data_IF_815674127561
#
_entry.id   IF_815674127561
#
_cell.length_a   1.000
_cell.length_b   1.000
_cell.length_c   1.000
_cell.angle_alpha   90.00
_cell.angle_beta   90.00
_cell.angle_gamma   90.00
#
_symmetry.space_group_name_H-M   'P 1'
#
loop_
_entity.id
_entity.type
_entity.pdbx_description
1 polymer ?
#
# COMPACT_ATOMS: atom_id res chain seq x y z
N UNK A 1 2.49 10.62 29.42
CA UNK A 1 2.55 10.16 27.91
C UNK A 1 3.89 9.49 27.98
N UNK A 2 3.34 8.30 27.53
CA UNK A 2 4.59 7.10 27.26
C UNK A 2 5.69 7.58 26.17
N UNK A 3 6.81 7.76 26.44
CA UNK A 3 7.73 8.17 25.81
C UNK A 3 8.78 6.78 25.46
N UNK A 4 8.16 5.94 24.95
CA UNK A 4 8.92 4.11 24.77
C UNK A 4 8.63 4.12 23.16
N UNK A 5 9.88 3.63 22.80
CA UNK A 5 10.29 3.40 21.14
C UNK A 5 9.64 2.22 21.18
N UNK A 6 8.66 2.14 20.12
CA UNK A 6 8.65 0.61 19.98
C UNK A 6 8.86 0.03 18.80
N UNK A 7 10.28 -1.20 18.37
CA UNK A 7 10.36 -1.61 16.83
C UNK A 7 9.57 -1.81 16.26
N UNK A 8 9.37 -1.61 15.06
CA UNK A 8 8.07 -2.21 14.46
C UNK A 8 8.56 -3.27 13.54
N UNK A 9 9.99 -3.82 13.53
CA UNK A 9 10.33 -4.78 13.41
C UNK A 9 9.79 -6.18 13.72
N UNK A 10 9.81 -5.54 15.27
CA UNK A 10 10.01 -7.14 16.17
C UNK A 10 8.12 -7.08 16.05
N UNK A 11 7.70 -5.87 16.60
CA UNK A 11 6.41 -6.09 16.18
C UNK A 11 5.48 -7.15 15.05
N UNK A 12 6.08 -6.81 14.03
CA UNK A 12 5.58 -7.50 12.83
C UNK A 12 6.46 -8.86 12.89
N UNK A 13 7.04 -9.29 13.81
CA UNK A 13 7.71 -10.61 13.59
C UNK A 13 7.06 -11.41 14.60
N UNK A 14 6.31 -10.74 15.68
CA UNK A 14 5.54 -11.23 16.92
C UNK A 14 4.06 -11.44 16.22
N UNK A 15 3.90 -10.61 15.85
CA UNK A 15 2.10 -10.66 15.28
C UNK A 15 1.90 -10.89 13.82
N UNK A 16 1.30 -12.07 13.96
CA UNK A 16 0.24 -12.05 12.56
C UNK A 16 -0.96 -11.38 11.67
N UNK A 17 -0.88 -11.13 10.51
CA UNK A 17 -2.31 -10.82 10.12
C UNK A 17 -3.21 -11.70 10.58
N UNK A 18 -3.07 -12.91 11.08
CA UNK A 18 -4.30 -13.01 11.48
C UNK A 18 -4.92 -13.42 12.53
N UNK A 19 -4.16 -13.36 13.46
CA UNK A 19 -4.56 -12.60 15.31
C UNK A 19 -5.22 -11.15 14.88
N UNK A 20 -4.76 -10.61 13.85
CA UNK A 20 -5.33 -9.00 13.91
C UNK A 20 -6.65 -9.60 13.63
N UNK A 21 -7.04 -10.08 12.40
CA UNK A 21 -8.25 -10.13 11.77
C UNK A 21 -9.10 -11.10 12.54
N UNK A 22 -8.81 -11.69 13.57
CA UNK A 22 -9.48 -12.45 14.45
C UNK A 22 -9.74 -11.85 15.67
N UNK A 23 -9.21 -10.88 16.21
CA UNK A 23 -9.71 -9.51 17.19
C UNK A 23 -10.67 -8.75 16.83
N UNK A 24 -10.36 -8.46 15.67
CA UNK A 24 -11.71 -7.84 15.46
C UNK A 24 -12.87 -8.17 14.25
N UNK A 25 -12.72 -9.45 14.74
CA UNK A 25 -14.00 -10.55 14.23
C UNK A 25 -13.75 -10.25 12.41
N UNK A 26 -13.04 -9.86 12.16
CA UNK A 26 -13.09 -9.92 10.14
C UNK A 26 -12.84 -11.28 9.89
N UNK A 27 -12.13 -12.35 10.17
CA UNK A 27 -11.83 -13.48 9.94
C UNK A 27 -13.73 -14.25 9.78
N UNK A 28 -14.12 -14.15 10.38
CA UNK A 28 -15.73 -14.40 10.02
C UNK A 28 -16.07 -13.94 8.50
N UNK A 29 -16.16 -13.08 7.97
CA UNK A 29 -16.52 -12.32 6.78
C UNK A 29 -15.50 -12.53 5.69
N UNK A 30 -14.45 -13.32 5.78
CA UNK A 30 -13.35 -14.01 4.90
C UNK A 30 -13.34 -15.52 4.54
N UNK A 31 -13.34 -15.75 3.22
CA UNK A 31 -13.18 -17.09 3.18
C UNK A 31 -11.70 -17.39 2.77
N UNK A 32 -10.82 -18.24 3.44
CA UNK A 32 -9.71 -18.93 3.25
C UNK A 32 -9.41 -19.46 2.08
N UNK A 33 -8.47 -19.49 1.41
CA UNK A 33 -7.94 -19.93 0.39
C UNK A 33 -6.77 -20.44 0.26
N UNK A 34 -6.01 -21.51 0.65
CA UNK A 34 -4.84 -21.60 1.19
C UNK A 34 -4.18 -21.10 2.14
N UNK A 35 -3.26 -20.08 1.59
CA UNK A 35 -2.38 -19.34 2.84
C UNK A 35 -2.90 -17.87 2.09
N UNK A 36 -3.84 -17.44 1.72
CA UNK A 36 -4.66 -16.36 1.37
C UNK A 36 -6.41 -15.84 2.23
N UNK A 37 -6.44 -15.15 2.65
CA UNK A 37 -7.91 -14.84 2.76
C UNK A 37 -8.26 -14.14 1.97
N UNK A 38 -10.03 -14.01 1.17
CA UNK A 38 -10.83 -13.15 0.21
C UNK A 38 -12.03 -12.95 0.83
N UNK A 39 -12.38 -11.52 1.13
CA UNK A 39 -14.13 -11.08 1.15
C UNK A 39 -14.30 -9.65 1.22
N UNK A 40 -15.49 -9.15 1.65
CA UNK A 40 -15.66 -7.41 1.42
C UNK A 40 -14.95 -7.36 2.28
N UNK A 41 -14.67 -6.20 1.84
CA UNK A 41 -13.89 -5.33 2.71
C UNK A 41 -14.60 -4.66 3.98
N UNK A 42 -13.59 -4.16 4.82
CA UNK A 42 -14.65 -4.32 6.20
C UNK A 42 -14.21 -2.38 6.53
N UNK A 43 -13.12 -1.80 5.67
CA UNK A 43 -13.43 -0.37 5.84
C UNK A 43 -14.53 0.38 4.75
N UNK A 44 -14.65 -0.08 3.61
CA UNK A 44 -15.06 0.83 2.52
C UNK A 44 -16.76 -0.15 2.18
N UNK A 45 -16.94 -1.02 3.11
CA UNK A 45 -18.38 -1.68 3.02
C UNK A 45 -18.55 -2.25 1.79
N UNK A 46 -17.43 -2.55 0.76
CA UNK A 46 -17.67 -3.06 -0.77
C UNK A 46 -18.28 -4.59 -0.61
N UNK A 47 -19.67 -4.36 -1.30
CA UNK A 47 -20.63 -5.56 -1.98
C UNK A 47 -19.59 -6.30 -2.23
N UNK A 48 -18.61 -6.46 -2.95
CA UNK A 48 -17.96 -7.73 -3.94
C UNK A 48 -16.99 -8.35 -2.91
N UNK A 49 -17.49 -9.31 -2.74
CA UNK A 49 -16.38 -10.58 -1.89
C UNK A 49 -14.97 -10.82 -2.25
N UNK A 50 -14.38 -10.24 -3.34
CA UNK A 50 -12.86 -10.50 -3.37
C UNK A 50 -12.00 -8.86 -3.47
N UNK A 51 -12.63 -8.01 -2.60
CA UNK A 51 -12.09 -6.82 -2.99
C UNK A 51 -10.98 -6.67 -2.00
N UNK A 52 -11.28 -7.65 -0.95
CA UNK A 52 -10.38 -7.16 0.27
C UNK A 52 -9.42 -8.29 0.29
N UNK A 53 -8.26 -8.77 0.12
CA UNK A 53 -7.22 -9.79 -0.33
C UNK A 53 -6.08 -9.51 1.08
N UNK A 54 -5.51 -10.63 1.88
CA UNK A 54 -5.00 -10.71 2.56
C UNK A 54 -3.94 -11.86 2.36
N UNK A 55 -2.37 -11.75 2.77
CA UNK A 55 -1.68 -12.82 2.19
C UNK A 55 -1.50 -13.30 3.88
N UNK A 56 -1.32 -14.76 4.21
CA UNK A 56 -0.63 -14.72 5.17
C UNK A 56 0.44 -14.80 5.83
N UNK A 57 1.24 -15.58 4.55
CA UNK A 57 2.68 -15.61 4.51
C UNK A 57 3.69 -14.32 4.07
N UNK A 58 3.14 -13.39 3.54
CA UNK A 58 3.57 -12.40 3.50
C UNK A 58 3.42 -11.17 4.68
N UNK A 59 2.32 -11.28 5.54
CA UNK A 59 1.58 -10.66 6.43
C UNK A 59 1.26 -9.14 5.67
N UNK A 60 0.49 -9.02 4.90
CA UNK A 60 0.65 -8.09 4.00
C UNK A 60 -1.30 -8.19 3.81
N UNK A 61 -2.19 -7.25 3.23
CA UNK A 61 -2.81 -6.82 3.24
C UNK A 61 -3.58 -5.56 1.53
N UNK A 62 -4.22 -6.37 1.28
CA UNK A 62 -4.82 -5.14 -0.25
C UNK A 62 -6.35 -4.87 -0.31
N UNK A 63 -7.13 -3.62 -0.20
CA UNK A 63 -8.49 -3.38 -1.10
C UNK A 63 -8.26 -2.83 -2.04
N UNK A 64 -9.10 -3.53 -3.10
CA UNK A 64 -9.19 -3.40 -4.03
C UNK A 64 -10.35 -2.27 -4.68
N UNK A 65 -10.98 -1.76 -3.77
CA UNK A 65 -11.74 -1.16 -3.63
C UNK A 65 -11.39 0.61 -2.91
N UNK A 66 -10.98 0.60 -1.76
CA UNK A 66 -10.64 1.80 -1.01
C UNK A 66 -9.04 2.55 -1.72
N UNK A 67 -8.55 1.34 -2.43
CA UNK A 67 -6.82 1.54 -2.88
C UNK A 67 -6.05 1.42 -1.38
N UNK A 68 -6.83 1.11 -0.10
CA UNK A 68 -5.70 1.09 0.68
C UNK A 68 -5.39 -0.51 1.42
N UNK A 69 -3.81 -0.30 1.30
CA UNK A 69 -3.11 -1.62 2.10
C UNK A 69 -1.92 -1.95 2.47
N UNK A 70 -1.32 -2.28 3.21
CA UNK A 70 0.22 -2.77 3.74
C UNK A 70 0.35 -3.85 4.51
N UNK A 71 0.57 -3.53 5.93
CA UNK A 71 0.96 -4.77 6.53
C UNK A 71 0.18 -4.36 7.79
N UNK A 72 0.62 -5.61 9.33
CA UNK A 72 -0.25 -5.41 10.42
C UNK A 72 -0.59 -4.03 10.76
N UNK A 73 0.58 -3.13 10.41
CA UNK A 73 0.42 -1.79 11.57
C UNK A 73 -0.70 -1.05 10.55
N UNK A 74 -0.31 -0.64 9.24
CA UNK A 74 -1.29 -0.46 8.49
C UNK A 74 -2.90 -0.52 8.68
N UNK A 75 -3.35 -2.02 9.01
CA UNK A 75 -4.35 -2.54 9.00
C UNK A 75 -4.89 -1.51 9.98
N UNK A 76 -4.24 -1.80 11.69
CA UNK A 76 -4.48 -1.47 12.82
C UNK A 76 -4.66 0.08 12.87
N UNK A 77 -3.99 1.10 12.22
CA UNK A 77 -3.70 2.81 11.89
C UNK A 77 -5.20 3.22 11.53
N UNK A 78 -5.48 1.97 9.94
CA UNK A 78 -6.83 2.60 9.37
C UNK A 78 -8.22 1.57 10.42
N UNK A 79 -7.88 1.36 10.79
CA UNK A 79 -9.32 0.41 11.79
C UNK A 79 -9.67 1.46 13.05
N UNK A 80 -8.30 2.14 13.61
CA UNK A 80 -8.48 2.40 14.68
C UNK A 80 -8.11 4.59 14.23
N UNK A 81 -8.05 4.86 13.06
CA UNK A 81 -7.57 5.85 12.48
C UNK A 81 -6.63 6.90 13.50
N UNK A 82 -5.72 6.45 13.78
CA UNK A 82 -4.24 6.78 14.17
C UNK A 82 -3.11 6.40 13.68
N UNK A 83 -2.15 6.87 14.35
CA UNK A 83 -1.18 7.17 13.69
C UNK A 83 -0.12 5.70 14.01
N UNK A 84 0.58 5.26 13.04
CA UNK A 84 1.32 3.91 13.09
C UNK A 84 1.80 3.69 14.45
N UNK A 85 2.93 5.25 14.95
CA UNK A 85 3.29 4.77 16.28
C UNK A 85 2.22 4.24 17.52
N UNK A 86 0.84 5.00 17.24
CA UNK A 86 0.15 4.66 17.90
C UNK A 86 -0.49 3.07 17.85
N UNK A 87 -0.42 2.77 16.56
CA UNK A 87 -0.60 1.61 16.36
C UNK A 87 0.00 0.53 16.92
N UNK A 88 1.10 0.45 16.60
CA UNK A 88 2.17 -0.30 17.21
C UNK A 88 2.28 -0.30 19.14
N UNK A 89 1.88 0.65 19.78
CA UNK A 89 1.93 0.68 21.12
C UNK A 89 0.59 -0.25 21.12
N UNK A 90 -0.33 -0.08 20.90
CA UNK A 90 -1.83 -0.55 20.97
C UNK A 90 -0.96 -2.24 20.71
N UNK A 91 -0.29 -2.71 19.56
CA UNK A 91 -0.11 -3.77 19.29
C UNK A 91 0.45 -4.93 20.40
N UNK A 92 1.52 -3.79 20.89
CA UNK A 92 2.57 -4.07 22.03
C UNK A 92 1.44 -4.22 23.67
N UNK A 93 0.50 -3.55 23.84
CA UNK A 93 -0.29 -3.76 24.53
C UNK A 93 -1.51 -4.76 24.32
N UNK A 94 -1.56 -5.15 23.37
CA UNK A 94 -2.79 -6.17 22.76
C UNK A 94 -2.27 -7.64 22.81
N UNK A 95 -0.99 -7.65 22.58
CA UNK A 95 0.10 -8.80 22.55
C UNK A 95 0.98 -9.03 23.94
N UNK A 96 0.84 -8.04 24.79
CA UNK A 96 1.79 -8.04 25.97
C UNK A 96 3.16 -8.25 25.80
N UNK A 97 3.31 -7.72 24.43
CA UNK A 97 5.01 -8.28 23.84
C UNK A 97 6.21 -7.55 24.77
N UNK A 98 5.73 -6.53 25.59
CA UNK A 98 6.60 -5.57 26.64
C UNK A 98 8.01 -4.96 25.44
N UNK A 99 7.68 -4.28 24.25
CA UNK A 99 8.96 -3.70 23.68
C UNK A 99 8.81 -2.29 24.01
N UNK A 100 8.25 -1.91 24.99
CA UNK A 100 7.90 -0.82 25.58
C UNK A 100 10.02 -0.51 26.34
N UNK A 101 10.61 -0.63 25.64
CA UNK A 101 11.98 -0.19 26.49
C UNK A 101 12.84 -1.16 27.05
N UNK A 102 13.77 -2.14 26.35
CA UNK A 102 15.09 -1.33 26.37
C UNK A 102 15.86 -1.29 25.51
N UNK A 103 16.78 -0.04 25.39
CA UNK A 103 17.74 0.46 24.27
C UNK A 103 18.47 -1.31 23.93
N UNK A 104 18.63 -1.54 23.06
CA UNK A 104 19.84 -1.58 22.33
C UNK A 104 19.74 -1.49 20.53
N UNK A 105 20.66 -0.20 19.75
CA UNK A 105 20.15 -0.51 18.46
C UNK A 105 21.06 -1.99 17.96
N UNK A 106 20.46 -2.80 16.92
CA UNK A 106 20.92 -3.48 16.10
C UNK A 106 20.32 -3.18 14.87
N UNK A 107 20.99 -2.32 14.02
CA UNK A 107 20.62 -2.34 12.22
C UNK A 107 20.69 -3.71 12.03
N UNK A 108 19.47 -4.23 11.75
CA UNK A 108 19.58 -5.37 10.09
C UNK A 108 18.28 -4.65 10.05
N UNK A 109 19.15 -3.90 8.77
CA UNK A 109 17.72 -3.59 8.13
C UNK A 109 17.36 -4.76 7.50
N UNK A 110 16.18 -6.12 7.17
CA UNK A 110 15.43 -6.76 5.83
C UNK A 110 16.01 -5.48 4.36
N UNK A 111 17.18 -5.77 4.18
CA UNK A 111 17.27 -5.56 2.97
C UNK A 111 16.30 -6.21 1.95
N UNK A 112 14.87 -5.33 1.42
CA UNK A 112 14.34 -6.06 0.51
C UNK A 112 15.18 -5.42 -0.67
N UNK A 113 15.62 -6.44 -1.71
CA UNK A 113 16.71 -6.60 -2.92
C UNK A 113 15.57 -5.68 -3.58
N UNK A 114 15.70 -4.28 -3.52
CA UNK A 114 15.38 -3.36 -4.49
C UNK A 114 16.62 -3.53 -5.72
N UNK A 115 16.69 -3.33 -7.02
CA UNK A 115 16.90 -3.66 -8.21
C UNK A 115 17.48 -5.02 -8.33
N UNK A 116 17.84 -5.34 -9.84
CA UNK A 116 16.76 -4.73 -11.25
C UNK A 116 16.77 -6.01 -12.36
N UNK A 117 15.73 -5.98 -13.10
CA UNK A 117 15.71 -5.53 -14.60
C UNK A 117 14.69 -6.24 -15.03
N UNK A 118 13.90 -5.41 -15.96
CA UNK A 118 13.59 -5.64 -17.39
C UNK A 118 12.02 -6.44 -17.82
N UNK A 119 11.55 -5.38 -17.98
CA UNK A 119 10.41 -5.37 -19.41
C UNK A 119 9.27 -6.31 -19.19
N UNK A 120 7.60 -5.56 -19.38
CA UNK A 120 7.04 -4.86 -20.53
C UNK A 120 6.17 -5.98 -21.23
N UNK A 121 4.91 -5.70 -21.40
CA UNK A 121 3.80 -4.49 -22.56
C UNK A 121 2.73 -4.76 -21.15
N UNK A 122 2.53 -3.33 -20.53
CA UNK A 122 1.72 -2.38 -21.63
C UNK A 122 0.20 -2.31 -22.03
N UNK A 123 -0.74 -1.73 -21.44
CA UNK A 123 -0.73 -0.55 -21.60
C UNK A 123 -1.84 0.62 -20.69
N UNK A 124 -2.50 1.12 -21.19
CA UNK A 124 -2.10 2.80 -20.72
C UNK A 124 -3.07 3.56 -19.42
N UNK A 125 -2.60 4.51 -18.71
CA UNK A 125 -3.09 5.57 -18.10
C UNK A 125 -3.12 6.89 -18.76
N UNK A 126 -4.41 7.83 -19.01
CA UNK A 126 -4.17 9.12 -19.35
C UNK A 126 -3.40 10.40 -18.75
N UNK A 127 -2.98 11.18 -19.67
CA UNK A 127 -2.56 12.61 -19.75
C UNK A 127 -1.92 13.51 -18.40
N UNK A 128 -0.89 13.89 -18.51
CA UNK A 128 -0.12 14.46 -17.78
C UNK A 128 -0.44 15.79 -18.74
N UNK A 129 -0.13 16.64 -17.28
CA UNK A 129 0.54 17.92 -17.00
C UNK A 129 0.47 19.09 -17.89
N UNK A 130 0.23 20.72 -17.28
CA UNK A 130 0.42 22.29 -17.94
C UNK A 130 1.84 22.09 -19.24
N UNK A 131 1.66 22.91 -19.98
CA UNK A 131 2.36 23.36 -21.09
C UNK A 131 3.84 23.94 -20.83
N UNK A 132 4.84 23.21 -20.96
CA UNK A 132 5.81 24.74 -21.29
C UNK A 132 6.08 25.67 -22.03
N UNK A 133 5.91 26.87 -22.26
CA UNK A 133 5.89 28.16 -22.85
C UNK A 133 7.66 28.18 -23.48
N UNK A 134 7.51 27.46 -24.56
CA UNK A 134 7.80 28.30 -25.64
C UNK A 134 8.24 27.20 -27.13
N UNK A 135 7.42 27.75 -28.44
CA UNK A 135 7.37 27.02 -29.49
C UNK A 135 8.66 27.43 -30.45
N UNK A 136 9.56 26.56 -30.18
CA UNK A 136 10.60 26.88 -31.41
C UNK A 136 10.03 26.98 -32.70
N UNK A 137 10.44 27.65 -34.00
CA UNK A 137 10.36 27.23 -34.96
C UNK A 137 10.98 26.20 -35.85
N UNK A 138 9.86 25.61 -36.61
CA UNK A 138 11.00 23.66 -36.65
C UNK A 138 11.37 24.27 -37.85
N UNK A 139 13.05 23.72 -37.34
CA UNK A 139 13.75 24.04 -38.48
C UNK A 139 14.26 23.30 -39.94
N UNK A 140 12.72 22.34 -40.50
CA UNK A 140 12.60 22.24 -42.07
C UNK A 140 11.77 22.35 -42.31
N UNK A 141 11.90 23.09 -43.83
CA UNK A 141 10.77 23.37 -44.54
C UNK A 141 10.27 22.58 -45.54
N UNK A 142 8.47 22.14 -45.29
CA UNK A 142 7.66 21.29 -45.75
C UNK A 142 7.80 21.80 -47.41
N UNK A 143 7.82 20.75 -47.96
CA UNK A 143 8.25 20.81 -49.70
C UNK A 143 6.86 20.77 -50.09
N UNK A 144 5.98 20.65 -49.73
CA UNK A 144 4.49 20.14 -50.53
C UNK A 144 3.43 20.71 -49.40
N UNK A 145 3.48 21.85 -49.34
CA UNK A 145 1.82 22.44 -48.68
C UNK A 145 1.41 23.04 -49.72
N UNK A 146 0.35 22.67 -51.16
CA UNK A 146 -0.48 23.52 -51.98
C UNK A 146 -1.10 23.72 -50.78
N UNK A 147 -0.38 25.59 -51.20
CA UNK A 147 -2.03 26.67 -50.12
C UNK A 147 -3.23 27.09 -51.24
N UNK A 148 -3.63 26.56 -52.17
CA UNK A 148 -4.52 26.52 -52.87
C UNK A 148 -5.93 26.07 -52.35
N UNK A 149 -6.34 26.89 -51.33
CA UNK A 149 -7.63 26.44 -50.17
C UNK A 149 -8.12 27.39 -49.60
N UNK A 150 -7.80 28.65 -49.78
CA UNK A 150 -8.55 29.50 -49.23
C UNK A 150 -9.14 30.55 -50.01
N UNK A 151 -10.51 30.77 -50.68
CA UNK A 151 -11.36 31.76 -51.46
C UNK A 151 -12.58 31.91 -50.59
N UNK A 152 -13.00 33.17 -50.43
CA UNK A 152 -14.27 33.58 -49.58
C UNK A 152 -14.22 33.66 -48.41
#
# INVERSE_FOLDING_TARGET
MQKGFVPFAEVKRAVSLEAILERYEFLASLTRKGMNLAGPCPFCKGSSGRQFQVNLVKNAWYCFGCKAGGNILDLVAKKEEVSIRTAALKLDSWFELGLVAKEKPQAEAPASPVETRAASPEAPPAAKEVPPTSNPPLAFTLKTLDTARRDS
#
